data_IF_123664116772
#
_entry.id   IF_123664116772
#
_cell.length_a   1.000
_cell.length_b   1.000
_cell.length_c   1.000
_cell.angle_alpha   90.00
_cell.angle_beta   90.00
_cell.angle_gamma   90.00
#
_symmetry.space_group_name_H-M   'P 1'
#
loop_
_entity.id
_entity.type
_entity.pdbx_description
1 polymer ?
#
# COMPACT_ATOMS: atom_id res chain seq x y z
N UNK A 1 23.82 17.99 10.10
CA UNK A 1 23.15 16.63 9.43
C UNK A 1 21.47 17.09 9.26
N UNK A 2 20.72 16.79 8.31
CA UNK A 2 19.73 17.18 7.50
C UNK A 2 18.46 16.84 8.98
N UNK A 3 17.29 17.37 8.92
CA UNK A 3 16.38 16.40 9.17
C UNK A 3 15.70 15.49 9.13
N UNK A 4 15.62 14.23 9.50
CA UNK A 4 15.14 13.03 8.65
C UNK A 4 13.81 12.63 9.93
N UNK A 5 12.95 12.65 8.72
CA UNK A 5 11.62 12.92 9.10
C UNK A 5 11.18 11.39 10.06
N UNK A 6 11.64 10.21 9.62
CA UNK A 6 11.55 8.92 9.80
C UNK A 6 12.63 8.17 10.67
N UNK A 7 13.40 9.08 11.22
CA UNK A 7 14.75 8.26 12.20
C UNK A 7 13.50 7.92 13.49
N UNK A 8 14.25 6.99 13.64
CA UNK A 8 14.07 5.54 14.58
C UNK A 8 12.57 5.08 14.07
N UNK A 9 12.12 5.20 13.15
CA UNK A 9 10.84 4.58 12.74
C UNK A 9 11.13 3.32 11.75
N UNK A 10 10.43 2.34 12.44
CA UNK A 10 10.66 0.74 11.74
C UNK A 10 9.50 0.97 10.73
N UNK A 11 9.77 0.38 9.31
CA UNK A 11 8.35 0.18 8.59
C UNK A 11 7.80 -1.16 8.24
N UNK A 12 7.23 -1.65 7.50
CA UNK A 12 6.67 -2.87 6.67
C UNK A 12 6.41 -2.52 5.49
N UNK A 13 7.24 -2.92 4.00
CA UNK A 13 6.58 -2.76 2.80
C UNK A 13 6.32 -4.10 2.70
N UNK A 14 4.92 -3.84 2.15
CA UNK A 14 4.37 -5.61 1.36
C UNK A 14 4.86 -5.39 -0.08
N UNK A 15 5.05 -6.50 -1.10
CA UNK A 15 5.74 -6.56 -1.83
C UNK A 15 6.29 -5.82 -2.30
N UNK A 16 7.98 -5.46 -1.85
CA UNK A 16 8.83 -4.44 -2.00
C UNK A 16 9.74 -5.07 -2.91
N UNK A 17 9.57 -6.58 -3.84
CA UNK A 17 10.27 -6.79 -4.30
C UNK A 17 10.95 -6.85 -5.87
N UNK A 18 9.42 -6.41 -6.28
CA UNK A 18 9.30 -5.86 -7.81
C UNK A 18 10.70 -4.76 -8.05
N UNK A 19 11.57 -4.63 -9.13
CA UNK A 19 12.25 -3.99 -9.35
C UNK A 19 11.93 -2.68 -10.61
N UNK A 20 10.57 -2.94 -10.91
CA UNK A 20 9.66 -1.78 -11.34
C UNK A 20 8.56 -2.06 -10.32
N UNK A 21 8.60 -1.04 -9.65
CA UNK A 21 7.47 -1.54 -8.44
C UNK A 21 7.06 -0.12 -7.57
N UNK A 22 5.99 -0.08 -7.49
CA UNK A 22 5.38 0.76 -6.01
C UNK A 22 6.10 0.29 -4.98
N UNK A 23 6.50 -0.53 -4.58
CA UNK A 23 7.02 -1.12 -2.88
C UNK A 23 8.54 -0.72 -2.79
N UNK A 24 9.12 -0.60 -4.63
CA UNK A 24 10.37 -0.40 -4.24
C UNK A 24 10.88 1.30 -4.33
N UNK A 25 9.79 1.98 -4.73
CA UNK A 25 10.28 3.38 -4.91
C UNK A 25 9.90 3.90 -3.28
N UNK A 26 8.93 3.31 -3.14
CA UNK A 26 8.27 3.67 -1.70
C UNK A 26 9.23 2.77 -0.60
N UNK A 27 9.64 2.34 -0.59
CA UNK A 27 11.06 1.76 0.71
C UNK A 27 12.50 2.22 0.41
N UNK A 28 12.28 2.75 -1.29
CA UNK A 28 13.75 3.70 -1.28
C UNK A 28 13.36 5.08 -0.11
N UNK A 29 12.04 5.92 -0.84
CA UNK A 29 11.64 6.97 0.17
C UNK A 29 11.43 7.04 1.33
N UNK A 30 11.30 6.17 2.53
CA UNK A 30 11.11 5.91 3.36
C UNK A 30 13.00 5.68 4.42
N UNK A 31 13.36 4.57 3.77
CA UNK A 31 15.03 3.98 3.83
C UNK A 31 15.66 5.44 3.64
N UNK A 32 15.61 6.90 2.78
CA UNK A 32 16.26 8.33 2.88
C UNK A 32 16.06 8.91 3.88
N UNK A 33 14.50 8.37 4.30
CA UNK A 33 13.78 9.90 5.15
C UNK A 33 14.27 9.16 6.34
N UNK A 34 14.98 8.06 6.10
CA UNK A 34 15.39 7.83 7.64
C UNK A 34 14.94 6.33 8.24
N UNK A 35 14.23 5.58 7.97
CA UNK A 35 13.16 4.51 8.38
C UNK A 35 14.37 3.35 8.17
N UNK A 36 14.53 2.11 9.18
CA UNK A 36 14.54 1.22 9.22
C UNK A 36 13.17 0.12 8.01
N UNK A 37 13.20 -0.44 6.94
CA UNK A 37 12.10 -1.21 6.65
C UNK A 37 12.64 -2.78 6.15
N UNK A 38 11.76 -3.83 6.92
CA UNK A 38 11.27 -4.77 6.22
C UNK A 38 10.61 -4.85 5.16
N UNK A 39 11.64 -5.36 4.32
CA UNK A 39 10.76 -5.73 2.67
C UNK A 39 10.25 -7.45 2.31
N UNK A 40 8.91 -6.88 2.40
CA UNK A 40 8.61 -8.52 2.02
C UNK A 40 8.00 -8.46 1.04
N UNK A 41 8.35 -9.78 0.26
CA UNK A 41 7.54 -10.07 -1.32
C UNK A 41 7.73 -11.60 -1.33
N UNK A 42 7.03 -12.71 -2.18
CA UNK A 42 6.86 -14.26 -2.39
C UNK A 42 8.49 -14.16 -3.24
N UNK A 43 8.96 -13.41 -3.84
CA UNK A 43 9.89 -13.48 -4.88
C UNK A 43 11.13 -13.30 -4.29
N UNK A 44 12.03 -14.59 -3.78
CA UNK A 44 13.12 -13.74 -3.28
C UNK A 44 14.12 -13.41 -4.03
N UNK A 45 14.65 -13.48 -5.02
CA UNK A 45 15.24 -12.84 -6.17
C UNK A 45 15.15 -11.55 -5.95
N UNK A 46 13.77 -10.82 -6.45
CA UNK A 46 13.68 -9.74 -6.29
C UNK A 46 13.88 -8.72 -5.43
N UNK A 47 13.99 -9.27 -4.32
CA UNK A 47 13.90 -9.18 -2.54
C UNK A 47 15.67 -8.42 -2.56
N UNK A 48 16.34 -9.43 -2.64
CA UNK A 48 17.57 -9.50 -2.87
C UNK A 48 17.95 -8.44 -3.68
N UNK A 49 17.95 -8.75 -5.55
CA UNK A 49 18.05 -7.28 -6.13
C UNK A 49 17.52 -6.21 -5.24
N UNK A 50 16.48 -5.74 -4.89
CA UNK A 50 16.27 -4.44 -4.74
C UNK A 50 16.65 -3.78 -3.32
N UNK A 51 17.47 -5.01 -2.56
CA UNK A 51 17.57 -4.24 -0.98
C UNK A 51 18.70 -4.13 -1.55
N UNK A 52 19.63 -4.72 -2.62
CA UNK A 52 21.14 -4.17 -2.58
C UNK A 52 21.26 -3.13 -3.57
N UNK A 53 20.08 -3.03 -4.77
CA UNK A 53 20.20 -1.73 -4.94
C UNK A 53 19.69 -0.37 -4.16
N UNK A 54 19.27 -0.49 -2.97
CA UNK A 54 18.26 0.16 -2.40
C UNK A 54 19.87 0.66 -1.50
N UNK A 55 20.65 -0.58 -0.79
CA UNK A 55 21.93 -0.02 -0.20
C UNK A 55 22.98 0.61 -1.05
N UNK A 56 22.75 0.02 -1.97
CA UNK A 56 24.34 1.04 -3.42
C UNK A 56 23.55 1.96 -3.54
N UNK A 57 22.35 2.40 -3.86
CA UNK A 57 22.03 3.93 -3.93
C UNK A 57 21.96 4.99 -2.49
N UNK A 58 21.56 4.40 -1.47
CA UNK A 58 21.38 4.80 -0.18
C UNK A 58 23.08 5.26 0.81
N UNK A 59 23.86 3.99 0.58
CA UNK A 59 24.81 3.68 1.30
C UNK A 59 24.43 3.33 2.34
N UNK A 60 22.87 3.17 2.94
CA UNK A 60 22.58 2.68 4.44
C UNK A 60 22.07 0.89 4.00
N UNK A 61 22.78 0.55 5.11
CA UNK A 61 22.21 -1.07 5.65
C UNK A 61 21.45 -1.10 6.94
N UNK A 62 20.20 -0.77 6.18
CA UNK A 62 18.84 -0.48 7.31
C UNK A 62 17.60 -0.92 6.63
N UNK A 63 17.94 -2.41 6.19
CA UNK A 63 16.79 -2.54 5.63
C UNK A 63 16.60 -4.79 5.89
N UNK A 64 15.60 -5.22 5.55
CA UNK A 64 15.99 -7.11 6.07
C UNK A 64 14.76 -7.20 5.12
N UNK A 65 15.19 -8.81 4.25
CA UNK A 65 14.35 -9.05 3.14
C UNK A 65 13.71 -10.47 4.00
N UNK A 66 12.30 -10.44 3.72
CA UNK A 66 11.85 -11.67 3.85
C UNK A 66 10.87 -11.73 3.26
N UNK A 67 10.58 -13.31 2.73
CA UNK A 67 9.74 -14.08 2.27
C UNK A 67 8.90 -14.11 2.71
N UNK A 68 7.59 -13.51 2.10
CA UNK A 68 5.82 -13.71 3.10
C UNK A 68 5.00 -13.88 2.09
N UNK A 69 4.13 -14.59 2.19
CA UNK A 69 2.67 -14.56 1.50
C UNK A 69 2.06 -14.00 2.24
N UNK A 70 1.50 -12.48 2.00
CA UNK A 70 0.46 -12.13 2.77
C UNK A 70 -0.89 -12.60 2.86
N UNK A 71 -0.91 -13.62 1.95
CA UNK A 71 -2.72 -14.27 2.00
C UNK A 71 -2.18 -15.07 3.29
N UNK A 72 -1.44 -15.59 3.88
CA UNK A 72 -1.53 -17.18 4.94
C UNK A 72 -0.95 -16.26 6.21
N UNK A 73 -2.04 -16.10 6.73
CA UNK A 73 -1.93 -15.25 8.28
C UNK A 73 -0.84 -15.97 9.20
N UNK A 74 -0.24 -17.01 8.81
CA UNK A 74 0.93 -17.60 10.06
C UNK A 74 2.26 -16.89 9.10
N UNK A 75 2.20 -16.90 8.17
CA UNK A 75 3.15 -16.02 7.11
C UNK A 75 3.57 -14.58 7.65
N UNK A 76 2.12 -13.94 7.50
CA UNK A 76 2.18 -12.47 7.79
C UNK A 76 2.65 -12.26 9.37
N UNK A 77 2.04 -13.37 10.79
CA UNK A 77 2.60 -12.99 12.03
C UNK A 77 4.00 -13.36 12.01
N UNK A 78 4.62 -14.15 11.58
CA UNK A 78 5.78 -14.65 11.28
C UNK A 78 6.70 -13.36 10.76
N UNK A 79 6.26 -12.74 9.54
CA UNK A 79 7.39 -11.47 8.91
C UNK A 79 7.30 -10.46 10.12
N UNK A 80 6.12 -10.41 10.73
CA UNK A 80 5.71 -9.31 11.94
C UNK A 80 6.57 -9.38 12.93
N UNK A 81 6.86 -10.58 13.44
CA UNK A 81 7.61 -11.00 14.68
C UNK A 81 8.72 -10.56 14.61
N UNK A 82 10.01 -11.34 13.40
CA UNK A 82 11.11 -11.08 12.64
C UNK A 82 11.00 -10.10 12.65
N UNK A 83 10.30 -9.03 12.21
CA UNK A 83 10.85 -7.38 11.91
C UNK A 83 10.81 -6.70 13.55
N UNK A 84 10.10 -6.93 14.49
CA UNK A 84 10.18 -6.37 15.90
C UNK A 84 11.32 -6.97 16.52
N UNK A 85 11.26 -8.62 15.78
CA UNK A 85 12.87 -9.09 16.92
C UNK A 85 13.75 -8.64 16.20
N UNK A 86 14.07 -8.07 14.75
CA UNK A 86 15.34 -7.19 14.45
C UNK A 86 15.47 -5.97 14.72
N UNK A 87 14.04 -4.78 14.66
CA UNK A 87 14.33 -3.56 14.57
C UNK A 87 13.77 -3.13 16.12
N UNK A 88 13.09 -4.00 17.47
CA UNK A 88 12.79 -3.75 18.50
C UNK A 88 11.17 -2.94 17.98
N UNK A 89 10.57 -3.22 16.93
CA UNK A 89 9.31 -2.42 17.12
C UNK A 89 8.75 -2.36 15.79
N UNK A 90 7.45 -2.00 15.32
CA UNK A 90 6.51 -1.56 14.21
C UNK A 90 6.17 -0.59 14.42
N UNK A 91 6.23 0.72 13.61
CA UNK A 91 5.68 1.49 13.74
C UNK A 91 5.01 2.32 11.90
N UNK A 92 5.39 1.92 10.97
CA UNK A 92 4.38 2.15 9.45
C UNK A 92 4.39 0.71 9.18
N UNK A 93 3.15 0.64 8.37
CA UNK A 93 2.78 -0.63 7.28
C UNK A 93 2.49 -0.13 5.96
N UNK A 94 2.89 -0.51 5.08
CA UNK A 94 2.71 -0.15 3.95
C UNK A 94 1.73 -1.25 3.23
N UNK A 95 0.76 -1.72 3.09
CA UNK A 95 -0.17 -2.32 2.13
C UNK A 95 -0.18 -2.65 1.17
N UNK A 96 0.72 -2.86 -0.04
CA UNK A 96 1.06 -2.56 -1.44
C UNK A 96 1.01 -3.69 -1.77
N UNK A 97 1.68 -4.65 -1.87
CA UNK A 97 1.07 -6.00 -2.36
C UNK A 97 0.24 -6.48 -3.02
N UNK A 98 -0.15 -6.88 -4.14
CA UNK A 98 -1.25 -6.97 -5.15
C UNK A 98 -0.95 -7.91 -6.25
N UNK A 99 -1.91 -8.41 -6.31
CA UNK A 99 -1.97 -9.26 -7.82
C UNK A 99 -3.18 -8.69 -8.82
N UNK A 100 -3.00 -8.64 -9.81
CA UNK A 100 -4.07 -8.83 -11.13
C UNK A 100 -4.51 -10.52 -11.43
N UNK A 101 -5.42 -10.61 -12.44
CA UNK A 101 -5.70 -12.00 -12.87
C UNK A 101 -4.63 -12.58 -13.52
N UNK A 102 -3.83 -13.13 -13.77
CA UNK A 102 -2.86 -14.42 -14.14
C UNK A 102 -3.17 -14.37 -15.35
N UNK A 103 -2.38 -13.64 -16.35
CA UNK A 103 -2.16 -13.64 -18.26
C UNK A 103 -2.57 -15.01 -18.95
N UNK A 104 -2.57 -15.62 -18.33
CA UNK A 104 -3.39 -17.08 -18.93
C UNK A 104 -4.93 -16.92 -19.29
N UNK A 105 -5.38 -16.27 -18.21
CA UNK A 105 -6.94 -16.30 -17.79
C UNK A 105 -7.66 -15.50 -19.28
N UNK A 106 -7.47 -14.72 -19.97
CA UNK A 106 -7.51 -13.73 -21.22
C UNK A 106 -6.13 -12.91 -21.74
N UNK A 107 -5.94 -13.62 -23.43
CA UNK A 107 -5.36 -12.69 -23.88
C UNK A 107 -5.93 -11.26 -24.27
N UNK A 108 -7.33 -10.93 -23.86
CA UNK A 108 -8.23 -9.86 -23.87
C UNK A 108 -8.15 -9.05 -22.57
N UNK A 109 -7.87 -7.95 -22.60
CA UNK A 109 -8.81 -7.64 -21.06
C UNK A 109 -9.71 -7.70 -20.76
N UNK A 110 -11.04 -8.23 -21.75
CA UNK A 110 -12.31 -7.55 -21.91
C UNK A 110 -13.11 -9.00 -21.24
N UNK A 111 -12.90 -9.93 -20.74
CA UNK A 111 -13.15 -10.65 -19.67
C UNK A 111 -14.63 -10.30 -18.88
N UNK A 112 -15.86 -10.68 -19.12
CA UNK A 112 -17.18 -10.10 -18.08
C UNK A 112 -16.83 -11.34 -17.32
N UNK A 113 -17.13 -10.77 -15.92
CA UNK A 113 -17.14 -11.42 -14.90
C UNK A 113 -17.38 -13.00 -14.78
N UNK A 114 -18.45 -13.61 -15.49
CA UNK A 114 -19.17 -14.81 -15.73
C UNK A 114 -17.89 -15.55 -16.00
N UNK A 115 -17.02 -15.27 -16.93
CA UNK A 115 -16.07 -16.06 -17.52
C UNK A 115 -14.44 -16.50 -16.53
N UNK A 116 -14.72 -15.95 -15.43
CA UNK A 116 -13.87 -15.78 -14.55
C UNK A 116 -13.95 -17.02 -13.64
N UNK A 117 -12.53 -17.65 -13.67
CA UNK A 117 -13.15 -19.21 -12.77
C UNK A 117 -13.10 -18.56 -11.21
N UNK A 118 -13.68 -19.60 -10.84
CA UNK A 118 -13.64 -19.10 -9.02
C UNK A 118 -12.59 -19.48 -8.11
N UNK A 119 -11.39 -20.30 -9.16
CA UNK A 119 -9.94 -20.04 -8.44
C UNK A 119 -8.71 -19.01 -8.73
N UNK A 120 -9.33 -18.12 -9.68
CA UNK A 120 -9.16 -16.89 -10.09
C UNK A 120 -9.50 -15.89 -8.79
N UNK A 121 -10.64 -15.83 -9.17
CA UNK A 121 -11.28 -15.04 -8.02
C UNK A 121 -10.60 -15.16 -6.63
N UNK A 122 -10.84 -16.57 -5.83
CA UNK A 122 -10.54 -16.92 -5.10
C UNK A 122 -8.91 -16.53 -4.48
N UNK A 123 -8.52 -16.85 -5.82
CA UNK A 123 -6.75 -16.43 -5.43
C UNK A 123 -6.55 -14.57 -5.29
N UNK A 124 -7.26 -13.96 -6.48
CA UNK A 124 -7.00 -12.41 -5.82
C UNK A 124 -7.05 -11.55 -5.03
N UNK A 125 -8.83 -12.19 -4.47
CA UNK A 125 -9.32 -11.79 -2.82
C UNK A 125 -7.95 -12.17 -1.52
N UNK A 126 -7.63 -13.36 -1.76
CA UNK A 126 -6.55 -13.79 -0.89
C UNK A 126 -5.60 -12.79 -0.58
N UNK A 127 -4.94 -12.51 -2.12
CA UNK A 127 -3.77 -11.67 -1.66
C UNK A 127 -4.29 -9.73 -1.43
N UNK A 128 -5.44 -9.26 -2.16
CA UNK A 128 -5.55 -8.21 -2.03
C UNK A 128 -6.52 -7.59 -0.85
N UNK A 129 -7.24 -8.46 -0.83
CA UNK A 129 -8.19 -8.11 0.35
C UNK A 129 -7.64 -8.68 2.10
N UNK A 130 -7.20 -10.24 1.56
CA UNK A 130 -7.22 -10.94 3.13
C UNK A 130 -5.83 -10.54 3.30
N UNK A 131 -4.83 -10.25 2.75
CA UNK A 131 -3.26 -10.05 2.51
C UNK A 131 -3.23 -8.85 3.48
N UNK A 132 -4.00 -7.84 3.32
CA UNK A 132 -3.73 -6.23 3.74
C UNK A 132 -4.41 -6.77 5.51
N UNK A 133 -5.37 -7.61 5.42
CA UNK A 133 -6.39 -7.64 7.17
C UNK A 133 -5.35 -8.54 7.66
N UNK A 134 -4.25 -9.35 7.42
CA UNK A 134 -3.56 -10.07 7.90
C UNK A 134 -2.80 -9.38 8.48
N UNK A 135 -1.81 -8.55 7.36
CA UNK A 135 -0.60 -7.47 7.81
C UNK A 135 -1.46 -6.49 8.47
N UNK A 136 -2.32 -6.30 8.77
CA UNK A 136 -2.56 -4.90 9.35
C UNK A 136 -3.12 -5.79 11.28
N UNK A 137 -4.19 -6.94 11.13
CA UNK A 137 -3.74 -7.65 12.16
C UNK A 137 -2.61 -7.51 13.12
N UNK A 138 -1.78 -8.82 12.54
CA UNK A 138 -0.68 -9.03 12.82
C UNK A 138 0.29 -7.91 13.76
N UNK A 139 -0.02 -6.63 13.08
CA UNK A 139 0.99 -4.81 13.08
C UNK A 139 0.31 -4.54 13.97
N UNK A 140 -1.01 -4.05 14.15
CA UNK A 140 -1.58 -2.92 14.91
C UNK A 140 -1.57 -3.00 16.33
N UNK A 141 -1.65 -4.41 17.33
CA UNK A 141 -1.50 -4.50 18.64
C UNK A 141 -0.03 -3.67 19.03
N UNK A 142 1.19 -4.31 18.28
CA UNK A 142 2.66 -3.43 18.49
C UNK A 142 2.12 -1.52 18.58
N UNK A 143 1.48 -1.24 16.89
CA UNK A 143 1.39 0.05 17.12
C UNK A 143 0.19 0.87 18.48
N UNK A 144 -0.59 0.47 18.58
CA UNK A 144 -1.71 0.79 19.47
C UNK A 144 -0.73 1.28 21.22
N UNK A 145 0.40 -0.29 21.44
CA UNK A 145 0.79 -0.47 22.41
C UNK A 145 1.77 1.03 22.70
N UNK A 146 2.35 1.35 21.63
CA UNK A 146 3.01 2.04 21.60
C UNK A 146 2.80 3.65 21.24
N UNK A 147 0.91 3.69 21.21
CA UNK A 147 0.23 4.75 20.98
C UNK A 147 1.25 5.81 19.70
N UNK A 148 1.14 5.02 18.71
CA UNK A 148 2.02 6.19 17.44
C UNK A 148 1.28 4.21 16.60
N UNK A 149 1.32 5.14 15.27
CA UNK A 149 1.30 3.87 13.82
C UNK A 149 0.85 4.64 12.46
N UNK A 150 0.93 3.92 11.54
CA UNK A 150 0.74 4.31 10.29
C UNK A 150 0.51 3.43 9.25
N UNK A 151 -0.71 3.50 8.96
CA UNK A 151 -1.20 2.00 8.27
C UNK A 151 -1.19 2.68 6.72
N UNK A 152 -0.82 2.46 5.29
CA UNK A 152 -1.27 3.13 4.66
C UNK A 152 -1.52 2.01 3.13
N UNK A 153 -2.77 2.02 2.70
CA UNK A 153 -3.54 0.87 1.83
C UNK A 153 -3.24 1.57 0.99
N UNK A 154 -2.30 1.12 -0.64
CA UNK A 154 -1.83 0.88 -1.63
C UNK A 154 -2.85 0.50 -2.79
N UNK A 155 -3.65 1.33 -2.83
CA UNK A 155 -5.33 0.88 -3.97
C UNK A 155 -5.67 1.42 -5.72
N UNK A 156 -6.26 1.52 -5.74
CA UNK A 156 -6.26 2.20 -7.32
C UNK A 156 -7.64 3.32 -7.21
N UNK A 157 -7.53 3.94 -8.39
CA UNK A 157 -8.61 5.24 -8.58
C UNK A 157 -10.03 4.32 -9.01
N UNK A 158 -10.99 4.60 -8.18
CA UNK A 158 -13.01 4.67 -8.49
C UNK A 158 -13.19 3.72 -9.27
N UNK A 159 -12.62 4.75 -10.33
CA UNK A 159 -13.16 4.07 -12.14
C UNK A 159 -12.19 2.56 -12.81
N UNK A 160 -11.10 2.41 -11.95
CA UNK A 160 -10.62 1.31 -11.87
C UNK A 160 -11.45 0.00 -11.03
N UNK A 161 -12.15 0.28 -10.28
CA UNK A 161 -12.64 -0.44 -9.26
C UNK A 161 -13.74 -1.76 -9.81
N UNK A 162 -14.65 -0.19 -10.71
CA UNK A 162 -15.72 -0.81 -11.25
C UNK A 162 -15.75 -1.01 -13.05
N UNK A 163 -14.25 -0.28 -13.65
CA UNK A 163 -14.45 -0.74 -14.73
C UNK A 163 -14.42 -2.27 -15.78
N UNK A 164 -15.27 -2.25 -16.73
CA UNK A 164 -15.04 -3.57 -17.43
C UNK A 164 -13.74 -4.39 -17.68
N UNK A 165 -14.12 -5.48 -16.99
CA UNK A 165 -12.33 -6.74 -17.64
C UNK A 165 -11.72 -6.20 -16.13
N UNK A 166 -11.97 -5.40 -15.37
CA UNK A 166 -10.97 -5.45 -14.26
C UNK A 166 -11.67 -6.22 -12.97
N UNK A 167 -12.46 -7.31 -13.07
CA UNK A 167 -12.57 -8.46 -12.11
C UNK A 167 -11.73 -9.49 -12.26
N UNK A 168 -11.48 -10.03 -11.20
CA UNK A 168 -11.24 -9.75 -9.97
C UNK A 168 -11.06 -8.53 -9.08
N UNK A 169 -9.42 -8.04 -10.16
CA UNK A 169 -9.22 -6.95 -9.36
C UNK A 169 -9.44 -5.68 -8.64
N UNK A 170 -10.38 -5.43 -9.33
CA UNK A 170 -11.23 -4.23 -9.27
C UNK A 170 -11.95 -4.39 -7.83
N UNK A 171 -13.26 -5.05 -7.43
CA UNK A 171 -13.49 -5.51 -6.32
C UNK A 171 -13.05 -5.74 -5.30
N UNK A 172 -11.45 -6.37 -5.52
CA UNK A 172 -11.22 -6.78 -4.58
C UNK A 172 -9.99 -5.63 -3.71
N UNK A 173 -9.55 -4.86 -4.42
CA UNK A 173 -9.28 -3.06 -3.98
C UNK A 173 -9.70 -2.47 -3.61
N UNK A 174 -11.61 -2.43 -4.21
CA UNK A 174 -12.36 -1.74 -3.57
C UNK A 174 -12.78 -2.45 -1.75
N UNK A 175 -12.48 -3.35 -1.50
CA UNK A 175 -12.86 -4.28 -0.16
C UNK A 175 -11.15 -3.94 0.62
N UNK A 176 -9.94 -3.43 0.04
CA UNK A 176 -9.07 -3.00 0.99
C UNK A 176 -9.19 -1.83 1.05
N UNK A 177 -9.69 -0.69 0.19
CA UNK A 177 -9.83 0.64 0.68
C UNK A 177 -11.30 0.61 1.63
N UNK A 178 -12.09 0.20 1.17
CA UNK A 178 -13.11 -0.16 2.81
C UNK A 178 -12.47 -0.74 4.37
N UNK A 179 -11.84 -1.57 3.74
CA UNK A 179 -11.10 -1.76 5.33
C UNK A 179 -10.12 -0.72 5.87
N UNK A 180 -9.36 -0.13 4.99
CA UNK A 180 -8.88 1.40 5.29
C UNK A 180 -9.59 1.91 6.06
N UNK A 181 -10.51 2.47 5.12
CA UNK A 181 -11.63 3.26 6.24
C UNK A 181 -12.35 2.85 7.41
N UNK A 182 -12.82 1.35 7.89
CA UNK A 182 -13.12 0.69 8.64
C UNK A 182 -12.11 1.25 9.92
N UNK A 183 -10.79 0.38 9.31
CA UNK A 183 -9.68 1.18 10.32
C UNK A 183 -9.46 2.52 11.07
N UNK A 184 -9.78 3.18 10.10
CA UNK A 184 -9.43 4.66 10.44
C UNK A 184 -10.42 4.71 11.68
N UNK A 185 -11.56 4.30 11.76
CA UNK A 185 -12.86 4.79 12.38
C UNK A 185 -12.37 3.68 13.86
N UNK A 186 -12.17 2.55 14.21
CA UNK A 186 -11.81 1.63 15.20
C UNK A 186 -10.41 1.99 15.94
N UNK A 187 -9.55 2.59 14.96
CA UNK A 187 -8.06 3.07 15.65
C UNK A 187 -8.21 4.68 16.19
N UNK A 188 -9.72 5.42 16.24
CA UNK A 188 -9.62 6.39 16.83
C UNK A 188 -9.28 6.61 18.30
N UNK A 189 -8.61 7.93 18.35
CA UNK A 189 -7.60 7.79 19.78
C UNK A 189 -6.95 6.77 20.57
N UNK A 190 -6.43 6.28 19.22
CA UNK A 190 -4.87 5.39 19.69
C UNK A 190 -4.17 5.66 19.55
N UNK A 191 -3.76 7.11 18.99
CA UNK A 191 -2.62 7.75 18.13
C UNK A 191 -2.11 6.69 16.75
N UNK A 192 -2.77 5.61 15.99
CA UNK A 192 -2.53 4.92 15.39
C UNK A 192 -3.66 5.51 13.94
N UNK A 193 -3.60 6.11 12.86
CA UNK A 193 -4.05 6.39 11.67
C UNK A 193 -3.76 5.02 10.03
N UNK A 194 -4.80 5.19 9.88
CA UNK A 194 -5.07 4.36 8.60
C UNK A 194 -5.52 5.45 7.41
N UNK A 195 -4.75 5.38 6.59
CA UNK A 195 -4.78 6.39 5.11
C UNK A 195 -4.84 5.64 3.72
N UNK A 196 -5.15 6.25 2.65
CA UNK A 196 -4.85 5.10 1.60
C UNK A 196 -3.84 6.11 0.35
N UNK A 197 -2.96 5.27 -0.34
CA UNK A 197 -2.70 6.27 -1.29
C UNK A 197 -2.49 5.50 -2.69
N UNK A 198 -2.97 6.19 -3.66
CA UNK A 198 -3.10 5.75 -5.28
C UNK A 198 -2.11 6.61 -5.82
N UNK A 199 -1.40 6.01 -6.50
CA UNK A 199 -0.43 6.32 -7.98
C UNK A 199 -1.46 8.02 -8.83
N UNK A 200 -2.38 7.64 -8.97
CA UNK A 200 -3.42 8.22 -9.92
C UNK A 200 -3.63 7.78 -11.24
N UNK A 201 -2.93 6.96 -11.67
CA UNK A 201 -3.20 6.37 -13.24
C UNK A 201 -2.73 5.07 -13.26
N UNK A 202 -2.84 4.36 -14.52
CA UNK A 202 -1.51 3.20 -15.11
C UNK A 202 -0.57 3.64 -15.04
N UNK A 203 0.36 2.57 -13.96
CA UNK A 203 1.59 2.99 -13.40
C UNK A 203 2.88 1.68 -14.08
N UNK A 204 3.57 2.21 -14.34
CA UNK A 204 5.24 2.01 -15.03
C UNK A 204 5.12 0.63 -13.93
N UNK A 205 5.15 -1.05 -13.72
CA UNK A 205 5.11 -1.74 -13.19
C UNK A 205 5.03 -3.09 -13.56
N UNK A 206 5.60 -4.22 -13.21
CA UNK A 206 5.51 -5.44 -13.42
C UNK A 206 4.52 -6.11 -12.84
N UNK A 207 3.47 -5.06 -12.49
CA UNK A 207 1.71 -5.99 -12.10
C UNK A 207 1.16 -5.30 -13.81
N UNK A 208 1.69 -4.70 -14.77
CA UNK A 208 1.15 -4.52 -15.90
C UNK A 208 1.13 -5.61 -16.89
N UNK A 209 0.03 -6.16 -17.61
CA UNK A 209 -0.02 -7.18 -18.40
C UNK A 209 1.05 -7.14 -19.52
N UNK A 210 1.94 -7.91 -19.82
CA UNK A 210 3.38 -7.73 -20.52
C UNK A 210 2.81 -7.73 -22.10
N UNK A 211 1.42 -8.42 -22.16
CA UNK A 211 1.03 -8.39 -23.75
C UNK A 211 -0.38 -7.73 -24.22
N UNK A 212 0.08 -6.20 -23.35
CA UNK A 212 -1.04 -5.29 -23.66
C UNK A 212 0.23 -4.48 -24.03
N UNK A 213 0.00 -3.47 -25.32
CA UNK A 213 0.99 -2.32 -25.81
C UNK A 213 0.21 -0.86 -24.97
N UNK A 214 1.44 -0.61 -24.16
CA UNK A 214 1.02 1.15 -23.37
C UNK A 214 2.17 1.95 -24.59
N UNK A 215 1.48 3.38 -24.60
CA UNK A 215 2.05 4.13 -24.57
C UNK A 215 2.82 4.75 -23.40
N UNK A 216 4.20 4.32 -23.46
CA UNK A 216 4.95 3.98 -22.33
C UNK A 216 5.25 5.68 -21.80
N UNK A 217 4.95 6.44 -23.13
CA UNK A 217 5.20 8.30 -22.36
C UNK A 217 3.98 8.42 -21.39
N UNK A 218 2.81 7.40 -21.60
CA UNK A 218 1.76 7.92 -20.72
C UNK A 218 1.72 7.41 -19.89
N UNK A 219 2.45 6.30 -19.38
CA UNK A 219 2.23 5.43 -17.84
C UNK A 219 2.96 6.62 -16.52
N UNK A 220 2.21 6.32 -15.28
CA UNK A 220 2.90 7.10 -14.51
C UNK A 220 4.00 6.12 -13.75
N UNK A 221 5.46 6.82 -13.59
CA UNK A 221 6.38 6.28 -13.07
C UNK A 221 6.62 6.24 -11.73
N UNK A 222 6.81 4.83 -11.21
CA UNK A 222 6.71 4.52 -9.59
C UNK A 222 7.35 5.59 -8.62
N UNK A 223 7.98 6.46 -8.92
CA UNK A 223 8.79 7.07 -8.00
C UNK A 223 7.28 8.31 -7.50
N UNK A 224 6.42 8.80 -7.85
CA UNK A 224 5.33 9.71 -7.69
C UNK A 224 4.96 9.28 -6.19
N UNK A 225 5.25 8.09 -5.89
CA UNK A 225 4.74 7.47 -4.47
C UNK A 225 5.77 8.18 -3.77
N UNK A 226 7.02 8.36 -3.63
CA UNK A 226 8.19 8.84 -2.80
C UNK A 226 7.77 9.78 -1.70
N UNK A 227 7.28 10.95 -2.39
CA UNK A 227 7.06 11.98 -1.10
C UNK A 227 5.60 11.90 -0.52
N UNK A 228 4.64 11.55 -1.03
CA UNK A 228 3.18 11.53 -0.44
C UNK A 228 3.48 9.99 0.87
N UNK A 229 4.35 9.15 0.34
CA UNK A 229 3.86 8.24 1.35
C UNK A 229 5.12 8.66 2.31
N UNK A 230 6.15 9.06 2.39
CA UNK A 230 7.33 9.79 3.35
C UNK A 230 6.30 10.74 4.79
N UNK A 231 4.93 11.56 3.60
CA UNK A 231 4.62 12.81 4.38
C UNK A 231 3.72 11.74 5.48
N UNK A 232 2.77 10.72 4.85
CA UNK A 232 1.84 9.69 5.30
C UNK A 232 2.60 9.18 6.78
N UNK A 233 3.69 8.63 6.56
CA UNK A 233 4.35 7.89 7.49
C UNK A 233 4.78 8.47 8.74
N UNK A 234 4.94 9.85 8.03
CA UNK A 234 5.50 10.98 9.32
C UNK A 234 4.59 11.49 10.22
N UNK A 235 5.22 12.16 11.49
CA UNK A 235 4.28 13.15 12.17
C UNK A 235 3.57 14.02 11.73
N UNK A 236 4.05 14.42 10.93
CA UNK A 236 2.86 15.39 10.49
C UNK A 236 2.18 15.63 10.01
N UNK A 237 1.21 14.10 9.48
CA UNK A 237 -0.01 13.67 8.38
C UNK A 237 -0.73 12.54 10.35
N UNK A 238 -0.40 13.33 11.53
CA UNK A 238 -0.87 12.78 12.84
C UNK A 238 -2.23 12.74 13.03
N UNK A 239 -2.68 13.85 11.75
CA UNK A 239 -4.23 14.65 12.22
C UNK A 239 -5.25 13.69 11.23
N UNK A 240 -3.96 13.31 10.03
CA UNK A 240 -4.92 12.90 8.81
C UNK A 240 -4.83 11.07 9.45
N UNK A 241 -6.70 11.27 8.83
CA UNK A 241 -7.27 9.76 9.16
C UNK A 241 -8.40 9.07 9.00
N UNK A 242 -8.48 7.88 7.41
CA UNK A 242 -9.51 7.68 6.83
C UNK A 242 -9.85 8.57 5.58
N UNK A 243 -8.25 8.91 5.15
CA UNK A 243 -8.41 9.67 3.71
C UNK A 243 -7.98 9.05 2.79
N UNK A 244 -7.98 9.15 1.54
CA UNK A 244 -7.29 8.56 0.46
C UNK A 244 -6.60 9.91 -0.45
N UNK A 245 -5.42 9.63 -0.63
CA UNK A 245 -4.71 10.62 -1.94
C UNK A 245 -4.44 10.18 -3.00
N UNK A 246 -4.41 10.71 -4.46
CA UNK A 246 -3.93 10.49 -5.55
C UNK A 246 -1.94 11.36 -5.51
N UNK A 247 -1.32 10.12 -5.50
CA UNK A 247 0.28 10.81 -5.71
C UNK A 247 0.56 11.56 -6.69
N UNK A 248 -0.21 11.26 -8.07
CA UNK A 248 -0.11 12.05 -8.82
C UNK A 248 -0.12 13.82 -8.48
N UNK A 249 -0.87 13.92 -8.03
CA UNK A 249 -1.68 15.55 -7.94
C UNK A 249 -1.24 16.24 -6.61
N UNK A 250 0.11 15.63 -5.46
CA UNK A 250 0.65 15.84 -4.64
C UNK A 250 1.52 16.72 -5.05
N UNK A 251 1.29 17.70 -5.23
CA UNK A 251 2.12 19.04 -5.68
C UNK A 251 2.79 19.56 -4.51
N UNK A 252 3.96 19.35 -4.24
CA UNK A 252 5.40 20.07 -3.38
C UNK A 252 5.30 21.47 -3.23
N UNK A 253 4.98 22.17 -4.20
CA UNK A 253 5.24 23.74 -4.41
C UNK A 253 4.15 24.13 -4.28
N UNK A 254 3.28 23.67 -3.44
CA UNK A 254 1.42 23.87 -2.74
C UNK A 254 1.66 24.43 -1.06
N UNK A 255 1.46 24.83 -0.56
CA UNK A 255 1.07 24.87 0.87
C UNK A 255 0.34 23.59 1.24
N UNK A 256 0.95 23.28 2.57
CA UNK A 256 -0.42 21.83 2.49
C UNK A 256 -1.19 21.80 2.74
N UNK A 257 -2.28 22.92 2.97
CA UNK A 257 -3.64 22.88 2.97
C UNK A 257 -3.93 22.62 1.60
N UNK A 258 -3.51 23.25 0.53
CA UNK A 258 -3.88 23.32 -0.53
C UNK A 258 -3.87 22.08 -1.41
N UNK A 259 -2.32 21.78 -1.07
CA UNK A 259 -1.59 19.89 -1.22
C UNK A 259 -2.70 18.95 -0.67
N UNK A 260 -3.18 19.06 0.38
CA UNK A 260 -4.30 17.98 0.67
C UNK A 260 -5.75 18.26 0.08
N UNK A 261 -6.58 19.59 -0.06
CA UNK A 261 -7.51 20.04 -0.56
C UNK A 261 -7.17 19.45 -2.53
N UNK A 262 -6.51 19.19 -3.07
CA UNK A 262 -6.13 19.29 -4.47
C UNK A 262 -6.30 17.41 -4.76
N UNK A 263 -5.08 16.66 -3.97
CA UNK A 263 -4.88 15.37 -4.01
C UNK A 263 -5.62 14.49 -3.08
N UNK A 264 -6.06 15.27 -1.82
CA UNK A 264 -7.29 14.87 -1.00
C UNK A 264 -8.35 14.37 -1.04
N UNK A 265 -9.13 13.19 -0.23
CA UNK A 265 -10.86 12.96 -0.62
C UNK A 265 -10.96 12.28 0.88
N UNK A 266 -11.87 11.47 1.36
CA UNK A 266 -12.25 10.68 2.27
C UNK A 266 -12.03 9.41 1.23
N UNK A 267 -11.73 8.47 2.51
CA UNK A 267 -11.65 6.82 1.90
C UNK A 267 -13.20 6.50 2.01
N UNK A 268 -13.39 5.25 0.96
CA UNK A 268 -14.50 4.66 1.35
C UNK A 268 -15.80 5.55 0.57
N UNK A 269 -15.80 6.52 0.51
CA UNK A 269 -16.86 6.92 -0.86
C UNK A 269 -18.07 7.59 0.12
N UNK A 270 -17.59 7.81 1.23
CA UNK A 270 -18.81 8.46 2.25
C UNK A 270 -20.05 9.63 1.55
N UNK A 271 -19.63 10.20 0.62
CA UNK A 271 -20.71 11.18 -0.11
C UNK A 271 -21.58 10.15 -0.96
N UNK A 272 -21.62 9.23 -0.87
CA UNK A 272 -22.80 7.96 -1.21
C UNK A 272 -23.79 8.28 -0.74
N UNK A 273 -23.88 8.77 0.37
CA UNK A 273 -25.06 8.75 1.66
C UNK A 273 -24.58 7.75 2.86
N UNK A 274 -25.42 8.15 3.79
CA UNK A 274 -25.77 7.69 4.78
C UNK A 274 -26.50 6.30 4.95
N UNK A 275 -27.03 5.99 5.95
CA UNK A 275 -27.99 4.63 6.05
C UNK A 275 -29.02 5.79 6.55
N UNK A 276 -30.22 6.37 6.03
CA UNK A 276 -31.45 7.07 6.24
C UNK A 276 -31.79 6.41 7.97
N UNK A 277 -31.99 5.36 8.41
CA UNK A 277 -32.35 4.91 9.60
C UNK A 277 -31.28 4.12 10.13
N UNK A 278 -30.70 4.49 11.61
CA UNK A 278 -29.02 4.14 12.05
C UNK A 278 -29.66 3.95 13.25
N UNK A 279 -30.50 2.33 13.46
CA UNK A 279 -30.64 2.41 14.97
C UNK A 279 -29.51 1.91 16.32
N UNK A 280 -28.52 2.54 15.82
CA UNK A 280 -27.19 2.34 16.81
C UNK A 280 -26.65 3.80 17.17
N UNK A 281 -27.55 5.11 16.29
CA UNK A 281 -26.94 6.49 16.91
C UNK A 281 -27.55 7.00 17.56
#
# INVERSE_FOLDING_TARGET
MGYLPLAGKVAIVTGAGSPIGLGRAMTFALVNAGAQVAMLDINEDWLEETAHDIHKITGKKCTITQICDISNPESAEKAVENTVNTFGGIHILINNAGIMRPSAVSKNFRNNFWDIPASTWSKVMAVNANGPFNMAKASVGHMISQKWGRIIGITTSLDTMYRQGMCPYGPSIATHEAFVALMARELEGTGVTANVLIPGGTTDTNLLPINLKYEMETLIQPNVMQSPVVWLASEESQSINGHRFIAYEWDETLPIEKRLAKAGASAAWPQLGNQPINPFT
#
